data_IF_384388394670
#
_entry.id   IF_384388394670
#
_cell.length_a   1.000
_cell.length_b   1.000
_cell.length_c   1.000
_cell.angle_alpha   90.00
_cell.angle_beta   90.00
_cell.angle_gamma   90.00
#
_symmetry.space_group_name_H-M   'P 1'
#
loop_
_entity.id
_entity.type
_entity.pdbx_description
1 polymer ?
#
# COMPACT_ATOMS: atom_id res chain seq x y z
N UNK A 1 12.78 -5.11 -6.88
CA UNK A 1 12.22 -4.15 -5.66
C UNK A 1 10.78 -4.72 -5.51
N UNK A 2 10.11 -5.00 -4.15
CA UNK A 2 9.15 -5.48 -4.04
C UNK A 2 8.81 -4.22 -2.98
N UNK A 3 7.10 -3.68 -3.32
CA UNK A 3 6.37 -2.94 -2.34
C UNK A 3 5.22 -3.45 -2.00
N UNK A 4 5.12 -3.40 -0.63
CA UNK A 4 4.03 -4.21 0.09
C UNK A 4 3.37 -3.04 1.13
N UNK A 5 1.59 -3.17 0.79
CA UNK A 5 1.40 -2.13 1.90
C UNK A 5 0.27 -3.03 1.84
N UNK A 6 -0.21 -3.24 3.53
CA UNK A 6 -1.18 -3.98 4.26
C UNK A 6 -1.80 -3.71 5.58
N UNK A 7 -2.38 -3.84 6.05
CA UNK A 7 -3.26 -3.60 7.36
C UNK A 7 -2.51 -4.55 8.80
N UNK A 8 -1.93 -5.21 8.59
CA UNK A 8 -1.85 -6.22 9.63
C UNK A 8 -0.83 -7.50 9.03
N UNK A 9 0.50 -7.30 9.28
CA UNK A 9 1.38 -8.86 8.86
C UNK A 9 0.35 -10.08 8.48
N UNK A 10 -0.77 -10.48 9.13
CA UNK A 10 -1.51 -11.88 8.91
C UNK A 10 -2.86 -11.85 7.72
N UNK A 11 -2.25 -10.12 7.57
CA UNK A 11 -3.97 -9.93 5.99
C UNK A 11 -3.04 -9.85 4.74
N UNK A 12 -3.98 -10.33 3.95
CA UNK A 12 -3.66 -10.06 2.86
C UNK A 12 -3.33 -8.55 2.18
N UNK A 13 -2.84 -8.30 0.70
CA UNK A 13 -2.06 -6.78 0.40
C UNK A 13 -3.19 -5.72 0.18
N UNK A 14 -3.30 -4.78 0.95
CA UNK A 14 -3.80 -3.29 0.45
C UNK A 14 -3.49 -2.90 -0.80
N UNK A 15 -2.22 -2.96 -1.56
CA UNK A 15 -1.44 -2.99 -2.58
C UNK A 15 -0.33 -3.82 -2.91
N UNK A 16 0.13 -4.64 -3.64
CA UNK A 16 1.43 -5.19 -4.05
C UNK A 16 1.68 -4.67 -5.15
N UNK A 17 3.58 -3.98 -5.18
CA UNK A 17 3.83 -3.75 -6.57
C UNK A 17 5.04 -4.73 -6.46
N UNK A 18 5.30 -5.54 -7.27
CA UNK A 18 6.37 -6.54 -7.59
C UNK A 18 6.78 -6.00 -9.29
N UNK A 19 8.45 -6.29 -9.30
CA UNK A 19 8.97 -6.18 -10.52
C UNK A 19 8.39 -5.57 -12.03
N UNK A 20 8.38 -4.15 -11.41
CA UNK A 20 7.73 -3.47 -12.57
C UNK A 20 6.00 -3.72 -12.19
N UNK A 21 5.36 -4.02 -11.13
CA UNK A 21 4.18 -4.26 -11.92
C UNK A 21 2.91 -4.55 -10.57
N UNK A 22 2.01 -3.83 -10.95
CA UNK A 22 1.18 -4.02 -9.87
C UNK A 22 0.50 -5.53 -9.43
N UNK A 23 0.00 -6.24 -8.59
CA UNK A 23 -0.16 -7.29 -8.21
C UNK A 23 -1.41 -7.06 -7.56
N UNK A 24 -2.73 -7.49 -8.40
CA UNK A 24 -3.79 -7.11 -7.94
C UNK A 24 -4.87 -8.21 -7.30
N UNK A 25 -4.50 -9.50 -8.29
CA UNK A 25 -4.99 -10.72 -7.74
C UNK A 25 -4.72 -11.01 -5.96
N UNK A 26 -4.11 -10.41 -5.11
CA UNK A 26 -3.86 -10.51 -4.06
C UNK A 26 -4.06 -9.76 -2.74
N UNK A 27 -5.07 -8.94 -3.75
CA UNK A 27 -5.65 -7.64 -2.66
C UNK A 27 -6.57 -8.03 -1.83
N UNK A 28 -6.88 -7.44 -0.46
CA UNK A 28 -7.74 -7.88 0.35
C UNK A 28 -9.20 -7.14 -1.01
N UNK A 29 -10.50 -7.77 -0.72
CA UNK A 29 -12.03 -7.58 -1.42
C UNK A 29 -12.01 -6.13 -0.95
N UNK A 30 -11.75 -5.45 0.01
CA UNK A 30 -12.89 -4.60 0.78
C UNK A 30 -11.67 -2.48 -0.48
N UNK A 31 -10.32 -3.31 -1.17
CA UNK A 31 -9.61 -2.49 -2.03
C UNK A 31 -9.37 -2.75 -3.28
N UNK A 32 -9.99 -3.21 -3.70
CA UNK A 32 -10.27 -3.82 -5.33
C UNK A 32 -10.34 -3.14 -6.08
N UNK A 33 -9.73 -2.73 -6.98
CA UNK A 33 -10.40 -1.76 -7.79
C UNK A 33 -10.49 -0.08 -7.20
N UNK A 34 -9.81 -0.16 -5.97
CA UNK A 34 -9.73 1.35 -5.16
C UNK A 34 -8.02 1.80 -5.12
N UNK A 35 -7.05 0.99 -5.47
CA UNK A 35 -6.07 1.56 -5.27
C UNK A 35 -5.04 1.54 -6.66
N UNK A 36 -4.28 2.99 -6.33
CA UNK A 36 -3.02 3.41 -7.42
C UNK A 36 -1.80 3.50 -6.53
N UNK A 37 -0.68 2.67 -7.15
CA UNK A 37 0.89 2.84 -6.45
C UNK A 37 1.42 4.07 -7.33
N UNK A 38 1.65 4.92 -6.61
CA UNK A 38 2.28 6.39 -7.48
C UNK A 38 3.98 6.17 -7.70
N UNK A 39 4.16 5.87 -9.30
CA UNK A 39 5.57 5.72 -9.84
C UNK A 39 6.51 6.56 -9.83
N UNK A 40 5.76 8.24 -9.96
CA UNK A 40 6.09 9.26 -10.48
C UNK A 40 7.42 9.66 -9.65
N UNK A 41 7.64 9.07 -8.97
CA UNK A 41 8.82 9.73 -7.62
C UNK A 41 9.37 8.05 -6.96
N UNK A 42 9.83 7.62 -7.61
CA UNK A 42 10.04 6.20 -7.40
C UNK A 42 11.89 6.26 -7.42
N UNK A 43 12.14 6.65 -8.48
CA UNK A 43 13.67 7.19 -8.48
C UNK A 43 14.16 7.78 -7.21
N UNK A 44 13.15 8.92 -6.61
CA UNK A 44 13.50 10.09 -5.54
C UNK A 44 13.31 9.12 -4.53
N UNK A 45 13.16 7.70 -3.91
CA UNK A 45 12.59 7.15 -2.99
C UNK A 45 11.55 7.89 -2.44
N UNK A 46 10.61 8.31 -2.54
CA UNK A 46 9.43 8.61 -2.52
C UNK A 46 8.37 7.29 -2.95
N UNK A 47 7.52 6.92 -1.95
CA UNK A 47 6.56 6.35 -2.37
C UNK A 47 5.38 6.39 -1.95
N UNK A 48 4.30 6.14 -3.15
CA UNK A 48 2.73 6.55 -2.40
C UNK A 48 1.60 5.59 -2.46
N UNK A 49 0.70 5.32 -1.80
CA UNK A 49 -0.46 4.74 -2.06
C UNK A 49 -1.64 5.70 -2.46
N UNK A 50 -2.71 5.40 -3.27
CA UNK A 50 -3.52 6.49 -3.29
C UNK A 50 -4.52 5.79 -3.12
N UNK A 51 -5.79 5.89 -2.40
CA UNK A 51 -7.24 5.03 -2.02
C UNK A 51 -8.04 5.66 -2.89
N UNK A 52 -8.99 5.32 -3.25
CA UNK A 52 -9.84 6.32 -3.81
C UNK A 52 -11.26 5.78 -3.44
N UNK A 53 -12.41 6.60 -3.41
CA UNK A 53 -13.48 6.35 -2.51
C UNK A 53 -13.30 5.96 -0.61
N UNK A 54 -12.37 6.81 -0.40
CA UNK A 54 -12.36 6.69 0.83
C UNK A 54 -14.12 6.47 1.52
N UNK A 55 -13.48 5.66 2.62
CA UNK A 55 -14.91 5.06 4.01
C UNK A 55 -14.55 5.67 5.53
N UNK A 56 -15.29 5.53 5.99
CA UNK A 56 -14.80 4.99 7.73
C UNK A 56 -13.92 4.12 8.01
N UNK A 57 -13.58 2.93 7.79
CA UNK A 57 -13.53 2.02 7.27
C UNK A 57 -12.38 1.60 6.59
N UNK A 58 -11.58 2.52 6.02
CA UNK A 58 -10.45 2.35 5.62
C UNK A 58 -9.28 3.45 6.74
N UNK A 59 -10.02 4.00 7.95
CA UNK A 59 -9.38 4.68 9.04
C UNK A 59 -8.45 3.41 9.70
N UNK A 60 -7.00 3.88 10.40
CA UNK A 60 -6.60 2.92 11.02
C UNK A 60 -4.73 3.01 10.55
N UNK A 61 -4.41 2.20 10.87
CA UNK A 61 -2.77 1.45 10.81
C UNK A 61 -2.37 1.59 9.70
N UNK A 62 -1.70 1.40 9.07
CA UNK A 62 -1.16 1.37 7.31
C UNK A 62 0.17 0.88 7.50
N UNK A 63 0.70 -0.21 7.18
CA UNK A 63 2.44 -0.41 6.73
C UNK A 63 2.74 -0.17 4.93
N UNK A 64 4.06 0.29 5.37
CA UNK A 64 4.46 -0.01 3.89
C UNK A 64 6.19 -1.04 3.92
N UNK A 65 6.39 -1.69 3.46
CA UNK A 65 7.57 -2.62 3.46
C UNK A 65 7.79 -2.40 1.95
N UNK A 66 9.56 -2.21 2.29
CA UNK A 66 10.50 -1.90 0.63
C UNK A 66 11.11 -3.30 0.57
N UNK A 67 11.37 -3.90 -0.34
CA UNK A 67 12.58 -5.26 0.24
C UNK A 67 13.43 -5.18 -1.79
N UNK A 68 14.40 -4.99 -1.18
CA UNK A 68 15.34 -5.12 -2.47
C UNK A 68 16.57 -5.53 -2.33
N UNK A 69 16.80 -7.43 -2.90
CA UNK A 69 17.65 -8.05 -2.57
C UNK A 69 17.49 -8.75 -0.94
N UNK A 70 18.40 -8.10 -0.36
CA UNK A 70 18.98 -8.22 1.30
C UNK A 70 18.29 -7.15 1.60
N UNK A 71 17.77 -5.83 1.39
CA UNK A 71 17.04 -5.16 2.17
C UNK A 71 15.78 -5.03 2.24
N UNK A 72 15.68 -4.43 3.42
CA UNK A 72 14.51 -4.54 3.67
C UNK A 72 13.82 -3.36 4.50
N UNK A 73 12.94 -2.73 4.31
CA UNK A 73 13.04 -1.51 5.46
C UNK A 73 11.20 -1.72 5.81
N UNK A 74 10.49 -1.26 6.36
CA UNK A 74 9.08 -0.99 7.07
C UNK A 74 8.97 0.30 7.73
N UNK A 75 7.54 1.14 7.35
CA UNK A 75 7.02 2.07 7.73
C UNK A 75 5.91 2.13 8.28
N UNK A 76 5.33 2.51 9.35
CA UNK A 76 3.79 2.63 9.56
C UNK A 76 3.30 3.96 9.89
N UNK A 77 2.63 4.27 9.13
CA UNK A 77 1.15 4.99 8.79
C UNK A 77 -0.18 4.97 9.46
N UNK A 78 -0.52 6.03 10.05
CA UNK A 78 -1.75 6.25 10.58
C UNK A 78 -2.55 7.07 10.01
N UNK A 79 -3.76 6.33 9.34
CA UNK A 79 -4.47 7.35 8.50
C UNK A 79 -5.85 7.73 9.14
N UNK A 80 -5.96 9.14 9.76
CA UNK A 80 -7.34 9.62 9.60
C UNK A 80 -8.24 9.65 8.64
N UNK A 81 -9.23 9.51 8.87
CA UNK A 81 -10.36 9.37 7.54
C UNK A 81 -11.90 10.77 8.91
N UNK A 82 -11.80 11.56 7.95
CA UNK A 82 -13.05 12.36 8.89
C UNK A 82 -14.06 12.30 7.91
N UNK A 83 -15.41 11.95 9.19
CA UNK A 83 -16.62 11.77 7.65
C UNK A 83 -17.09 13.55 7.70
N UNK A 84 -18.14 14.02 7.07
CA UNK A 84 -18.57 15.09 6.61
C UNK A 84 -19.99 15.34 7.37
#
# INVERSE_FOLDING_TARGET
MEITWFRSHNSSYVHLYHSGKDHLEQQQPEYQGRTEFLKDDIGDGKIGLKIFNISLFDEGLYHCSVKNGSFQQEATLDMKVTGK
#
